data_IF_130996501989
#
_entry.id   IF_130996501989
#
_cell.length_a   1.000
_cell.length_b   1.000
_cell.length_c   1.000
_cell.angle_alpha   90.00
_cell.angle_beta   90.00
_cell.angle_gamma   90.00
#
_symmetry.space_group_name_H-M   'P 1'
#
loop_
_entity.id
_entity.type
_entity.pdbx_description
1 polymer ?
#
# COMPACT_ATOMS: atom_id res chain seq x y z
N UNK A 1 -21.95 26.75 -4.62
CA UNK A 1 -21.31 26.64 -3.62
C UNK A 1 -22.11 25.78 -2.43
N UNK A 2 -23.17 26.09 -2.30
CA UNK A 2 -24.18 25.11 -1.30
C UNK A 2 -24.09 23.68 -2.05
N UNK A 3 -24.99 23.48 -3.25
CA UNK A 3 -25.25 22.29 -3.56
C UNK A 3 -24.20 21.44 -3.90
N UNK A 4 -23.02 21.37 -3.56
CA UNK A 4 -21.45 20.94 -4.14
C UNK A 4 -21.21 20.56 -2.72
N UNK A 5 -21.14 21.98 -1.62
CA UNK A 5 -21.16 20.92 -0.31
C UNK A 5 -22.24 20.22 0.22
N UNK A 6 -23.14 20.14 -0.21
CA UNK A 6 -24.41 19.09 0.10
C UNK A 6 -24.08 18.21 -0.10
N UNK A 7 -23.86 17.86 -1.83
CA UNK A 7 -23.18 16.70 -2.75
C UNK A 7 -22.41 15.84 -1.47
N UNK A 8 -21.39 16.80 -1.56
CA UNK A 8 -19.88 16.17 -0.45
C UNK A 8 -20.27 15.66 0.95
N UNK A 9 -21.96 16.53 1.29
CA UNK A 9 -21.70 15.74 2.69
C UNK A 9 -22.59 14.69 2.52
N UNK A 10 -23.56 14.90 1.49
CA UNK A 10 -24.54 13.44 1.38
C UNK A 10 -23.99 12.41 1.14
N UNK A 11 -22.73 12.34 0.19
CA UNK A 11 -22.08 11.42 0.04
C UNK A 11 -21.05 10.74 1.38
N UNK A 12 -20.54 11.54 1.81
CA UNK A 12 -19.71 11.07 3.40
C UNK A 12 -20.91 10.77 4.40
N UNK A 13 -22.17 11.04 4.10
CA UNK A 13 -23.49 10.12 5.15
C UNK A 13 -23.49 8.60 4.59
N UNK A 14 -23.32 8.58 3.66
CA UNK A 14 -23.66 6.93 2.77
C UNK A 14 -22.84 6.05 3.95
N UNK A 15 -23.56 4.90 4.13
CA UNK A 15 -22.73 3.50 4.51
C UNK A 15 -21.95 2.99 3.27
N UNK A 16 -20.53 2.37 4.20
CA UNK A 16 -19.77 2.21 3.29
C UNK A 16 -20.79 0.77 2.05
N UNK A 17 -20.70 1.07 1.41
CA UNK A 17 -21.50 0.37 0.31
C UNK A 17 -19.88 -1.18 -0.47
N UNK A 18 -20.43 -1.90 -0.61
CA UNK A 18 -19.41 -2.57 -1.21
C UNK A 18 -18.14 -2.43 -2.13
N UNK A 19 -18.84 -0.76 -3.08
CA UNK A 19 -18.16 -0.41 -3.81
C UNK A 19 -17.58 0.77 -3.62
N UNK A 20 -15.94 1.31 -4.15
CA UNK A 20 -15.37 2.43 -3.83
C UNK A 20 -16.26 3.67 -4.12
N UNK A 21 -16.19 5.17 -3.56
CA UNK A 21 -16.99 6.25 -4.15
C UNK A 21 -15.48 7.26 -3.88
N UNK A 22 -15.25 7.33 -5.05
CA UNK A 22 -13.74 8.32 -5.04
C UNK A 22 -14.47 9.54 -4.18
N UNK A 23 -15.40 9.89 -5.34
CA UNK A 23 -15.87 10.97 -4.86
C UNK A 23 -16.05 11.64 -3.08
N UNK A 24 -17.04 10.49 -2.53
CA UNK A 24 -17.18 10.20 -1.07
C UNK A 24 -15.22 10.24 -0.30
N UNK A 25 -14.70 9.43 -0.48
CA UNK A 25 -13.19 9.48 -0.11
C UNK A 25 -12.50 10.98 -0.45
N UNK A 26 -12.77 11.38 -1.21
CA UNK A 26 -12.17 13.12 -1.26
C UNK A 26 -12.71 13.92 -0.84
N UNK A 27 -14.07 13.76 -0.46
CA UNK A 27 -14.70 14.48 0.71
C UNK A 27 -14.02 13.90 1.96
N UNK A 28 -13.65 12.95 2.13
CA UNK A 28 -13.53 12.50 3.48
C UNK A 28 -12.38 13.00 3.83
N UNK A 29 -11.28 13.46 2.57
CA UNK A 29 -10.17 13.73 2.89
C UNK A 29 -9.71 14.92 3.26
N UNK A 30 -10.35 16.15 2.57
CA UNK A 30 -10.61 17.53 3.18
C UNK A 30 -11.26 18.06 4.09
N UNK A 31 -11.97 16.99 4.43
CA UNK A 31 -12.77 17.23 6.07
C UNK A 31 -11.25 16.52 7.21
N UNK A 32 -10.61 15.63 6.93
CA UNK A 32 -9.40 14.88 7.63
C UNK A 32 -8.53 16.12 7.41
N UNK A 33 -8.31 16.48 6.86
CA UNK A 33 -6.98 17.57 6.36
C UNK A 33 -7.22 18.89 5.28
N UNK A 34 -8.27 19.71 6.49
CA UNK A 34 -8.63 20.98 5.64
C UNK A 34 -7.75 22.03 4.76
N UNK A 35 -6.19 21.71 5.37
CA UNK A 35 -4.87 22.39 5.72
C UNK A 35 -4.44 21.98 3.70
N UNK A 36 -5.08 20.77 3.45
CA UNK A 36 -4.36 20.22 1.78
C UNK A 36 -5.31 20.76 0.91
N UNK A 37 -6.45 21.00 1.05
CA UNK A 37 -7.44 21.31 0.18
C UNK A 37 -7.16 21.87 -1.26
N UNK A 38 -6.29 22.85 -1.16
CA UNK A 38 -5.74 23.62 -1.99
C UNK A 38 -4.09 23.13 -2.30
N UNK A 39 -3.87 21.84 -1.97
CA UNK A 39 -2.78 21.69 -2.23
C UNK A 39 -2.85 19.92 -2.67
N UNK A 40 -3.32 19.25 -2.99
CA UNK A 40 -3.50 18.29 -3.13
C UNK A 40 -5.30 18.33 -4.47
N UNK A 41 -4.43 17.49 -5.31
CA UNK A 41 -5.55 17.76 -6.52
C UNK A 41 -5.65 16.27 -6.49
N UNK A 42 -7.25 15.48 -6.86
CA UNK A 42 -7.59 14.44 -7.17
C UNK A 42 -8.05 14.26 -8.18
N UNK A 43 -7.62 13.28 -9.03
CA UNK A 43 -7.49 13.00 -10.49
C UNK A 43 -8.24 11.49 -10.33
N UNK A 44 -9.54 11.05 -11.42
CA UNK A 44 -10.12 9.65 -10.74
C UNK A 44 -9.73 9.49 -12.26
N UNK A 45 -9.04 8.56 -12.65
CA UNK A 45 -8.63 7.82 -14.26
C UNK A 45 -9.29 6.85 -14.60
N UNK A 46 -10.12 6.23 -14.04
CA UNK A 46 -11.46 5.54 -14.62
C UNK A 46 -11.72 6.12 -16.42
N UNK A 47 -12.20 5.17 -17.10
CA UNK A 47 -12.65 5.53 -18.41
C UNK A 47 -13.17 7.07 -18.67
N UNK A 48 -13.70 7.54 -17.75
CA UNK A 48 -14.41 9.14 -17.97
C UNK A 48 -12.86 10.23 -17.42
N UNK A 49 -11.79 9.51 -16.69
CA UNK A 49 -10.86 10.83 -16.70
C UNK A 49 -11.43 11.83 -16.07
N UNK A 50 -11.56 12.20 -14.94
CA UNK A 50 -11.82 13.46 -14.43
C UNK A 50 -11.03 13.80 -12.76
N UNK A 51 -10.99 15.08 -13.18
CA UNK A 51 -10.76 16.02 -11.55
C UNK A 51 -11.70 16.17 -10.72
N UNK A 52 -11.41 15.78 -9.65
CA UNK A 52 -12.12 16.02 -8.68
C UNK A 52 -11.73 17.04 -7.87
N UNK A 53 -12.77 18.31 -7.77
CA UNK A 53 -12.04 19.54 -6.77
C UNK A 53 -13.13 20.07 -6.18
N UNK A 54 -13.09 20.93 -5.42
CA UNK A 54 -14.26 21.41 -4.45
C UNK A 54 -14.97 22.80 -4.93
N UNK A 55 -14.05 23.55 -5.56
CA UNK A 55 -14.26 24.50 -6.32
C UNK A 55 -14.93 24.19 -7.93
N UNK A 56 -16.15 24.23 -8.21
CA UNK A 56 -16.26 24.19 -9.78
C UNK A 56 -15.54 25.03 -10.68
N UNK A 57 -15.36 25.91 -10.59
CA UNK A 57 -14.39 27.01 -11.00
C UNK A 57 -12.55 26.41 -11.14
N UNK A 58 -12.38 26.56 -10.45
CA UNK A 58 -10.65 26.04 -10.12
C UNK A 58 -10.67 24.89 -11.11
N UNK A 59 -12.08 23.65 -10.31
CA UNK A 59 -11.76 22.09 -11.40
C UNK A 59 -11.94 22.12 -12.42
N UNK A 60 -12.44 23.39 -13.09
CA UNK A 60 -12.49 23.45 -14.64
C UNK A 60 -11.16 23.78 -15.23
N UNK A 61 -10.69 25.01 -14.77
CA UNK A 61 -9.65 25.78 -15.01
C UNK A 61 -8.34 24.49 -14.76
N UNK A 62 -8.72 23.65 -13.62
CA UNK A 62 -7.81 22.67 -14.00
C UNK A 62 -7.78 21.26 -15.17
N UNK A 63 -8.85 20.79 -14.78
CA UNK A 63 -9.73 19.90 -16.12
C UNK A 63 -9.62 20.20 -17.62
N UNK A 64 -9.89 21.97 -17.97
CA UNK A 64 -9.46 22.53 -19.25
C UNK A 64 -7.90 22.41 -18.75
N UNK A 65 -6.89 23.07 -18.25
CA UNK A 65 -6.41 23.22 -18.08
C UNK A 65 -5.20 21.34 -18.32
N UNK A 66 -5.69 20.48 -17.77
CA UNK A 66 -5.47 18.79 -18.58
C UNK A 66 -6.01 18.22 -19.71
N UNK A 67 -7.17 18.85 -20.37
CA UNK A 67 -7.76 18.79 -21.54
C UNK A 67 -7.13 19.54 -22.77
N UNK A 68 -7.07 20.72 -22.80
CA UNK A 68 -5.57 21.32 -23.22
C UNK A 68 -4.32 20.81 -23.45
N UNK A 69 -3.92 19.88 -23.90
CA UNK A 69 -2.52 19.51 -24.15
C UNK A 69 -1.53 20.35 -24.74
N UNK A 70 -1.67 21.65 -24.56
CA UNK A 70 -1.09 23.12 -25.12
C UNK A 70 -0.75 23.71 -23.74
N UNK A 71 -1.55 24.29 -23.05
CA UNK A 71 -2.29 24.40 -22.09
C UNK A 71 -1.49 24.12 -20.61
N UNK A 72 -1.12 22.70 -20.51
CA UNK A 72 -0.86 22.49 -19.29
C UNK A 72 0.04 22.57 -18.88
N UNK A 73 0.60 22.85 -17.85
CA UNK A 73 2.25 23.27 -17.17
C UNK A 73 3.04 22.30 -17.38
N UNK A 74 4.26 22.73 -17.76
CA UNK A 74 5.26 21.78 -18.44
C UNK A 74 5.44 20.60 -17.29
N UNK A 75 5.77 20.79 -15.72
CA UNK A 75 5.70 20.02 -14.88
C UNK A 75 4.66 19.03 -14.84
N UNK A 76 3.48 19.13 -15.25
CA UNK A 76 1.76 18.50 -15.32
C UNK A 76 2.07 17.72 -16.51
N UNK A 77 2.91 17.73 -17.51
CA UNK A 77 3.02 17.23 -18.94
C UNK A 77 3.94 16.26 -18.65
N UNK A 78 4.87 16.44 -17.82
CA UNK A 78 5.39 15.00 -17.56
C UNK A 78 5.11 14.50 -16.27
N UNK A 79 4.19 14.67 -15.44
CA UNK A 79 3.08 13.88 -14.99
C UNK A 79 2.50 13.20 -15.48
N UNK A 80 2.23 13.69 -16.69
CA UNK A 80 1.47 12.40 -17.87
C UNK A 80 1.45 11.68 -18.66
N UNK A 81 2.86 12.31 -18.85
CA UNK A 81 3.90 11.18 -19.32
C UNK A 81 4.19 9.87 -18.80
N UNK A 82 4.80 10.56 -17.45
CA UNK A 82 5.14 9.49 -16.84
C UNK A 82 4.14 8.31 -15.96
N UNK A 83 3.05 8.81 -15.99
CA UNK A 83 1.60 8.46 -15.59
C UNK A 83 1.39 7.09 -16.85
N UNK A 84 2.17 7.20 -18.20
CA UNK A 84 1.42 6.38 -18.94
C UNK A 84 1.80 4.72 -18.82
N UNK A 85 1.01 3.56 -18.49
CA UNK A 85 1.57 2.06 -18.05
C UNK A 85 1.13 2.18 -15.88
N UNK A 86 0.79 3.45 -15.64
CA UNK A 86 0.70 3.54 -13.97
C UNK A 86 -0.62 3.45 -13.66
N UNK A 87 -1.30 2.79 -12.39
CA UNK A 87 -2.64 2.81 -11.85
C UNK A 87 -2.72 3.97 -11.01
N UNK A 88 -1.49 4.10 -10.34
CA UNK A 88 -1.96 5.08 -9.09
C UNK A 88 -0.50 5.76 -8.84
N UNK A 89 -0.84 6.50 -8.13
CA UNK A 89 0.29 7.99 -8.38
C UNK A 89 0.26 9.36 -7.74
N UNK A 90 1.20 9.78 -7.10
CA UNK A 90 1.11 10.63 -5.98
C UNK A 90 2.62 11.87 -6.60
N UNK A 91 1.97 12.64 -7.78
CA UNK A 91 3.39 13.30 -8.21
C UNK A 91 3.60 14.56 -7.32
N UNK A 92 4.76 15.51 -6.85
CA UNK A 92 4.48 16.97 -6.53
C UNK A 92 4.25 17.71 -8.17
N UNK A 93 3.83 18.80 -7.60
CA UNK A 93 3.52 19.92 -8.17
C UNK A 93 4.81 21.24 -8.36
N UNK A 94 5.45 21.20 -7.59
CA UNK A 94 5.91 22.40 -6.63
C UNK A 94 5.02 23.23 -5.89
N UNK A 95 5.48 23.85 -5.01
CA UNK A 95 5.26 24.97 -4.15
C UNK A 95 4.41 24.39 -3.21
N UNK A 96 5.08 23.06 -2.70
CA UNK A 96 4.09 22.24 -1.72
C UNK A 96 2.87 21.67 -2.43
N UNK A 97 2.39 21.72 -3.66
CA UNK A 97 1.39 21.56 -4.35
C UNK A 97 1.74 19.72 -4.53
N UNK A 98 0.27 18.52 -5.19
CA UNK A 98 0.38 17.56 -5.28
C UNK A 98 -0.52 17.10 -6.62
N UNK A 99 -0.33 16.24 -7.02
CA UNK A 99 -1.30 15.66 -8.04
C UNK A 99 -1.30 14.17 -7.22
N UNK A 100 -2.76 13.56 -7.03
CA UNK A 100 -2.97 12.32 -5.98
C UNK A 100 -4.24 11.94 -7.70
N UNK A 101 -3.17 10.74 -7.47
CA UNK A 101 -3.64 9.81 -8.97
C UNK A 101 -4.34 8.66 -8.92
N UNK A 102 -5.28 7.82 -9.17
CA UNK A 102 -5.63 6.68 -8.56
C UNK A 102 -6.76 6.61 -10.05
N UNK A 103 -6.73 5.13 -10.09
CA UNK A 103 -7.09 4.40 -11.32
C UNK A 103 -8.54 3.59 -10.35
N UNK A 104 -9.61 3.50 -10.94
CA UNK A 104 -10.72 3.49 -10.06
C UNK A 104 -11.45 2.11 -10.79
N UNK A 105 -11.75 2.20 -11.99
CA UNK A 105 -12.22 1.47 -13.06
C UNK A 105 -11.26 0.04 -13.69
N UNK A 106 -10.26 0.09 -13.66
CA UNK A 106 -9.55 -1.02 -14.26
C UNK A 106 -8.56 -1.47 -13.09
N UNK A 107 -8.65 -3.44 -13.01
CA UNK A 107 -7.78 -3.26 -12.12
C UNK A 107 -6.09 -2.84 -11.82
N UNK A 108 -6.05 -2.08 -10.92
CA UNK A 108 -4.71 -1.06 -11.04
C UNK A 108 -3.44 -2.07 -10.76
N UNK A 109 -3.75 -3.20 -10.18
CA UNK A 109 -2.24 -4.66 -10.00
C UNK A 109 -2.76 -5.86 -10.15
N UNK A 110 -2.04 -6.75 -10.99
CA UNK A 110 -2.19 -8.05 -10.47
C UNK A 110 -2.41 -8.06 -8.71
N UNK A 111 -3.71 -8.21 -8.82
CA UNK A 111 -4.96 -8.04 -7.65
C UNK A 111 -3.70 -8.36 -6.31
N UNK A 112 -3.63 -7.05 -5.89
CA UNK A 112 -2.96 -7.16 -4.44
C UNK A 112 -3.11 -8.16 -3.55
N UNK A 113 -4.73 -8.83 -3.20
CA UNK A 113 -5.16 -9.85 -3.09
C UNK A 113 -6.44 -10.43 -4.51
N UNK A 114 -5.72 -11.80 -4.79
CA UNK A 114 -7.06 -12.17 -5.69
C UNK A 114 -8.02 -12.48 -5.21
N UNK A 115 -8.43 -12.62 -3.66
CA UNK A 115 -10.10 -12.69 -3.55
C UNK A 115 -10.32 -11.63 -2.96
N UNK A 116 -9.91 -10.41 -2.65
CA UNK A 116 -10.29 -9.07 -1.93
C UNK A 116 -11.69 -8.38 -3.27
N UNK A 117 -12.31 -7.88 -2.68
CA UNK A 117 -13.22 -6.95 -3.52
C UNK A 117 -12.61 -6.14 -4.46
N UNK A 118 -12.77 -5.81 -5.28
CA UNK A 118 -11.87 -4.64 -6.07
C UNK A 118 -12.25 -3.29 -5.28
N UNK A 119 -13.26 -2.73 -4.73
CA UNK A 119 -13.36 -1.83 -3.82
C UNK A 119 -12.44 -1.86 -2.55
N UNK A 120 -12.10 -2.57 -1.95
CA UNK A 120 -10.96 -2.79 -0.54
C UNK A 120 -9.57 -2.32 -1.12
N UNK A 121 -9.23 -2.58 -2.51
CA UNK A 121 -8.13 -2.86 -2.93
C UNK A 121 -8.31 -1.53 -3.63
N UNK A 122 -9.09 -0.72 -3.98
CA UNK A 122 -8.88 0.80 -4.52
C UNK A 122 -8.93 1.48 -3.48
N UNK A 123 -9.48 1.47 -1.93
CA UNK A 123 -9.56 2.05 -1.40
C UNK A 123 -8.25 2.29 -0.50
N UNK A 124 -7.38 0.56 -0.57
CA UNK A 124 -6.20 0.79 0.27
C UNK A 124 -5.18 1.61 -1.08
N UNK A 125 -5.34 1.41 -2.19
CA UNK A 125 -4.22 1.96 -3.31
C UNK A 125 -4.71 3.73 -2.94
N UNK A 126 -5.57 4.17 -2.89
CA UNK A 126 -6.49 5.41 -2.13
C UNK A 126 -5.58 6.35 -1.44
N UNK A 127 -5.50 5.10 0.04
CA UNK A 127 -4.83 5.79 0.98
C UNK A 127 -3.29 5.72 1.20
N UNK A 128 -2.97 4.54 0.08
CA UNK A 128 -1.28 4.96 -0.07
C UNK A 128 -1.34 6.24 -0.65
N UNK A 129 -1.44 6.48 -2.11
CA UNK A 129 -1.03 7.87 -2.57
C UNK A 129 -1.75 8.62 -1.75
N UNK A 130 -2.34 8.80 -0.63
CA UNK A 130 -2.58 9.76 0.11
C UNK A 130 -1.58 10.14 1.41
N UNK A 131 -1.19 8.89 1.56
CA UNK A 131 -0.09 8.54 2.62
C UNK A 131 1.12 9.48 2.12
N UNK A 132 1.50 9.47 1.33
CA UNK A 132 2.69 10.44 0.41
C UNK A 132 2.47 11.49 0.32
N UNK A 133 0.74 11.98 0.26
CA UNK A 133 0.93 13.25 0.19
C UNK A 133 0.18 14.40 1.80
N UNK A 134 -0.07 14.07 2.69
CA UNK A 134 -0.12 14.05 4.12
C UNK A 134 1.03 13.95 4.83
N UNK A 135 1.67 12.77 4.58
CA UNK A 135 2.91 12.87 5.96
C UNK A 135 3.91 13.34 4.80
N UNK A 136 5.07 14.62 5.08
CA UNK A 136 5.68 15.11 4.26
C UNK A 136 6.88 13.80 4.37
N UNK A 137 7.57 12.98 4.85
CA UNK A 137 8.50 12.44 4.43
C UNK A 137 7.89 11.22 3.51
N UNK A 138 6.55 10.77 3.06
CA UNK A 138 6.14 10.17 2.39
C UNK A 138 6.23 10.20 0.98
N UNK A 139 6.83 11.84 0.72
CA UNK A 139 7.42 12.26 -0.39
C UNK A 139 8.26 11.65 -1.52
N UNK A 140 9.16 11.07 -0.90
CA UNK A 140 10.27 10.63 -1.39
C UNK A 140 10.30 9.59 -2.60
N UNK A 141 11.10 9.48 -3.51
CA UNK A 141 11.67 8.07 -4.37
C UNK A 141 12.48 7.34 -3.04
N UNK A 142 11.95 6.48 -2.93
CA UNK A 142 12.31 5.10 -2.19
C UNK A 142 11.65 4.15 -1.69
N UNK A 143 12.83 3.36 -0.41
CA UNK A 143 11.61 2.49 0.52
C UNK A 143 10.73 2.97 1.60
N UNK A 144 11.12 4.18 2.44
CA UNK A 144 10.92 5.11 2.80
C UNK A 144 9.47 5.35 2.60
N UNK A 145 9.42 6.30 1.68
CA UNK A 145 8.49 6.70 1.36
C UNK A 145 6.98 6.24 0.72
N UNK A 146 6.92 4.95 0.55
CA UNK A 146 6.87 3.89 0.21
C UNK A 146 6.73 3.20 2.08
N UNK A 147 7.37 2.61 2.20
CA UNK A 147 6.98 2.34 3.47
C UNK A 147 5.84 3.12 5.00
N UNK A 148 6.39 4.89 4.31
CA UNK A 148 5.02 5.47 4.89
C UNK A 148 3.91 5.55 4.35
N UNK A 149 3.56 5.42 3.03
CA UNK A 149 2.61 5.00 2.08
C UNK A 149 1.61 3.75 2.83
N UNK A 150 2.62 2.57 2.28
CA UNK A 150 1.62 1.37 2.48
C UNK A 150 1.30 1.42 4.90
N UNK A 151 2.20 1.67 5.24
CA UNK A 151 1.90 2.16 6.70
C UNK A 151 0.86 2.51 6.99
N UNK A 152 0.28 3.45 6.15
CA UNK A 152 -0.79 4.59 6.31
C UNK A 152 -2.28 4.19 5.84
N UNK A 153 -2.10 3.32 4.30
CA UNK A 153 -3.18 2.50 3.94
C UNK A 153 -3.32 1.27 4.94
N UNK A 154 -2.06 0.73 5.61
CA UNK A 154 -2.98 -0.27 6.29
C UNK A 154 -3.64 -0.04 7.90
N UNK A 155 -3.68 1.32 8.03
CA UNK A 155 -3.68 1.40 9.28
C UNK A 155 -5.30 1.87 9.27
N UNK A 156 -5.35 2.78 7.73
CA UNK A 156 -6.90 3.49 7.34
C UNK A 156 -7.52 1.80 6.80
N UNK A 157 -6.85 0.68 6.40
CA UNK A 157 -7.41 -0.11 5.72
C UNK A 157 -8.35 -0.97 7.36
N UNK A 158 -7.44 -1.11 8.00
CA UNK A 158 -7.67 -1.82 9.64
C UNK A 158 -9.11 -1.09 10.38
N UNK A 159 -8.94 0.09 9.88
CA UNK A 159 -10.32 1.19 10.61
C UNK A 159 -11.34 0.45 9.56
N UNK A 160 -11.50 0.71 8.81
CA UNK A 160 -12.64 0.67 7.40
C UNK A 160 -12.84 -0.92 7.57
N UNK A 161 -12.54 -1.82 7.85
CA UNK A 161 -12.30 -3.22 7.68
C UNK A 161 -12.24 -4.37 8.76
N UNK A 162 -11.54 -3.32 9.44
CA UNK A 162 -11.26 -4.44 11.26
C UNK A 162 -10.05 -5.12 10.90
N UNK A 163 -9.34 -5.29 12.32
CA UNK A 163 -8.48 -5.97 12.84
C UNK A 163 -8.27 -7.68 12.11
N UNK A 164 -9.53 -8.14 11.97
CA UNK A 164 -9.28 -9.62 10.99
C UNK A 164 -9.38 -9.60 9.80
N UNK A 165 -8.91 -8.48 8.69
CA UNK A 165 -9.15 -8.34 7.97
C UNK A 165 -7.89 -9.06 6.87
N UNK A 166 -8.03 -10.01 6.05
CA UNK A 166 -6.73 -11.08 5.73
C UNK A 166 -6.35 -10.37 4.86
N UNK A 167 -6.28 -8.63 4.04
CA UNK A 167 -6.15 -8.15 3.09
C UNK A 167 -4.54 -7.91 3.36
N UNK A 168 -4.27 -7.18 4.30
CA UNK A 168 -3.06 -6.58 4.87
C UNK A 168 -2.17 -8.05 5.12
N UNK A 169 -2.30 -9.37 4.88
CA UNK A 169 -1.39 -10.80 4.90
C UNK A 169 -1.21 -10.76 3.53
N UNK A 170 -1.82 -10.20 2.73
CA UNK A 170 -1.50 -10.24 1.40
C UNK A 170 -0.97 -9.16 0.80
N UNK A 171 -1.29 -7.99 1.58
CA UNK A 171 -0.07 -6.99 1.43
C UNK A 171 0.88 -7.58 1.70
N UNK A 172 1.39 -7.92 2.84
CA UNK A 172 3.24 -8.39 3.33
C UNK A 172 3.47 -9.48 2.35
N UNK A 173 2.74 -10.35 1.93
CA UNK A 173 2.83 -11.45 0.73
C UNK A 173 3.73 -10.71 -0.36
N UNK A 174 2.46 -9.78 -1.01
CA UNK A 174 2.72 -9.80 -2.08
C UNK A 174 4.39 -8.46 -2.21
N UNK A 175 4.44 -7.98 -1.41
CA UNK A 175 5.53 -6.87 -1.13
C UNK A 175 7.06 -7.64 -1.55
N UNK A 176 6.99 -9.19 0.05
CA UNK A 176 7.94 -9.72 -0.14
C UNK A 176 8.27 -10.66 -1.29
N UNK A 177 7.10 -10.93 -2.48
CA UNK A 177 7.10 -11.58 -3.70
C UNK A 177 7.77 -10.87 -4.55
N UNK A 178 7.67 -9.60 -4.32
CA UNK A 178 7.90 -8.40 -5.64
C UNK A 178 9.46 -8.21 -5.39
N UNK A 179 9.92 -8.69 -3.89
CA UNK A 179 11.45 -8.16 -4.00
C UNK A 179 12.21 -9.41 -4.25
N UNK A 180 11.44 -10.79 -3.94
CA UNK A 180 12.51 -11.96 -4.29
C UNK A 180 12.09 -12.53 -6.08
N UNK A 181 10.92 -12.04 -6.83
CA UNK A 181 11.14 -12.23 -7.95
C UNK A 181 10.73 -10.97 -9.10
N UNK A 182 10.57 -10.20 -8.70
CA UNK A 182 10.58 -8.56 -9.28
C UNK A 182 12.29 -8.58 -10.05
N UNK A 183 12.18 -7.17 -10.49
CA UNK A 183 13.40 -6.92 -11.12
C UNK A 183 14.43 -6.01 -9.56
N UNK A 184 15.40 -5.97 -9.46
CA UNK A 184 16.07 -5.55 -8.99
C UNK A 184 15.64 -4.19 -7.66
N UNK A 185 15.20 -2.88 -8.64
CA UNK A 185 14.77 -1.86 -8.26
C UNK A 185 13.70 -1.23 -8.13
N UNK A 186 12.73 -2.55 -8.51
CA UNK A 186 10.90 -2.20 -8.15
C UNK A 186 11.15 -2.95 -7.31
N UNK A 187 11.78 -4.09 -6.37
CA UNK A 187 11.55 -5.14 -5.64
C UNK A 187 12.10 -4.37 -4.67
N UNK A 188 13.02 -3.98 -4.45
CA UNK A 188 13.56 -3.23 -2.86
C UNK A 188 13.03 -1.65 -2.84
N UNK A 189 12.40 -0.62 -3.62
CA UNK A 189 12.06 0.45 -3.86
C UNK A 189 10.55 0.31 -2.93
N UNK A 190 9.31 -0.99 -3.31
CA UNK A 190 8.35 -1.27 -2.98
C UNK A 190 8.68 -2.19 -1.75
N UNK A 191 9.71 -2.81 -1.17
CA UNK A 191 9.57 -3.41 -0.30
C UNK A 191 9.01 -2.94 1.39
N UNK A 192 7.88 -2.78 1.50
CA UNK A 192 7.35 -2.59 3.32
C UNK A 192 6.50 -3.75 3.74
N UNK A 193 7.40 -4.84 3.53
CA UNK A 193 6.77 -5.93 4.26
C UNK A 193 7.05 -5.82 5.64
N UNK A 194 8.29 -5.21 5.81
CA UNK A 194 8.55 -5.04 8.05
C UNK A 194 7.62 -4.21 8.06
N UNK A 195 7.37 -3.26 7.53
CA UNK A 195 6.01 -2.35 8.02
C UNK A 195 4.78 -2.90 8.06
N UNK A 196 4.24 -2.95 7.31
CA UNK A 196 3.29 -3.50 6.92
C UNK A 196 3.33 -4.65 8.15
N UNK A 197 4.04 -5.90 8.15
CA UNK A 197 3.79 -6.95 8.34
C UNK A 197 3.73 -6.85 10.23
N UNK A 198 4.62 -5.43 10.89
CA UNK A 198 4.53 -4.92 12.21
C UNK A 198 3.48 -4.37 13.10
N UNK A 199 2.38 -3.60 11.44
CA UNK A 199 1.54 -2.89 11.57
C UNK A 199 0.47 -4.35 11.73
N UNK A 200 0.97 -5.30 11.26
CA UNK A 200 -0.80 -6.43 11.36
C UNK A 200 -0.08 -7.56 12.34
N UNK A 201 1.27 -7.67 13.25
CA UNK A 201 1.47 -8.54 14.35
C UNK A 201 0.46 -7.44 15.54
N UNK A 202 0.28 -5.99 15.25
CA UNK A 202 0.06 -4.95 16.23
C UNK A 202 -1.73 -5.02 16.27
N UNK A 203 -2.51 -5.86 15.41
CA UNK A 203 -3.45 -5.73 14.76
C UNK A 203 -4.72 -5.57 15.61
N UNK A 204 -4.62 -6.50 16.95
CA UNK A 204 -5.63 -6.37 18.02
C UNK A 204 -5.13 -6.01 19.49
N UNK A 205 -3.83 -5.08 19.12
CA UNK A 205 -3.34 -4.24 20.39
C UNK A 205 -3.58 -3.11 20.35
N UNK A 206 -4.37 -2.63 18.85
CA UNK A 206 -5.13 -0.85 18.88
C UNK A 206 -6.03 -0.83 18.45
N UNK A 207 -6.83 -0.28 19.24
CA UNK A 207 -7.99 0.33 18.58
C UNK A 207 -8.05 1.17 17.55
N UNK A 208 -7.91 0.60 16.15
CA UNK A 208 -7.52 1.51 14.75
C UNK A 208 -8.91 2.07 14.67
N UNK A 209 -10.43 1.85 14.86
CA UNK A 209 -11.42 2.75 14.65
C UNK A 209 -11.57 4.18 15.51
N UNK A 210 -10.54 4.52 16.49
CA UNK A 210 -10.67 5.21 17.60
C UNK A 210 -9.91 6.45 17.28
N UNK A 211 -8.81 6.21 16.15
CA UNK A 211 -7.91 6.64 15.48
C UNK A 211 -8.16 7.92 14.91
N UNK A 212 -7.95 9.16 15.09
CA UNK A 212 -8.16 10.38 14.08
C UNK A 212 -7.21 10.27 13.41
N UNK A 213 -7.41 10.94 11.84
CA UNK A 213 -7.05 11.52 10.79
C UNK A 213 -5.37 11.98 10.90
N UNK A 214 -5.36 12.75 11.92
CA UNK A 214 -3.89 13.03 12.32
C UNK A 214 -3.29 11.89 13.38
N UNK A 215 -3.72 11.38 14.10
CA UNK A 215 -3.02 10.10 14.87
C UNK A 215 -2.73 8.73 14.15
N UNK A 216 -3.68 8.90 12.76
CA UNK A 216 -3.66 7.56 11.58
C UNK A 216 -2.18 7.85 11.37
N UNK A 217 -1.84 9.47 10.79
CA UNK A 217 -0.59 10.16 9.77
C UNK A 217 0.51 9.56 10.76
N UNK A 218 0.31 10.41 12.07
CA UNK A 218 1.45 10.29 12.84
C UNK A 218 2.13 8.73 13.13
N UNK A 219 1.13 7.86 13.84
CA UNK A 219 1.44 6.19 13.88
C UNK A 219 2.02 5.88 12.72
N UNK A 220 1.25 5.82 11.37
CA UNK A 220 1.80 5.49 9.74
C UNK A 220 3.52 5.63 10.08
N UNK A 221 3.97 6.95 10.16
CA UNK A 221 5.08 7.47 10.15
C UNK A 221 6.05 6.92 11.06
N UNK A 222 5.46 7.05 12.37
CA UNK A 222 6.41 5.98 13.20
C UNK A 222 6.90 4.54 12.92
N UNK A 223 5.68 3.78 12.81
CA UNK A 223 5.58 2.38 12.46
C UNK A 223 6.70 2.67 10.89
N UNK A 224 6.13 3.08 10.11
CA UNK A 224 7.41 3.35 9.24
C UNK A 224 8.89 3.60 9.65
N UNK A 225 9.04 4.58 10.25
CA UNK A 225 10.81 4.64 10.65
C UNK A 225 11.56 4.10 11.49
N UNK A 226 10.32 3.27 12.63
CA UNK A 226 11.30 2.34 13.49
C UNK A 226 11.45 0.88 12.75
N UNK A 227 10.79 0.27 11.26
CA UNK A 227 10.25 -0.84 11.18
C UNK A 227 10.85 -0.93 9.29
N UNK A 228 10.77 0.47 9.11
CA UNK A 228 11.53 0.38 7.60
C UNK A 228 12.81 -0.61 7.99
N UNK A 229 13.56 -1.39 6.63
CA UNK A 229 14.60 -2.36 6.73
C UNK A 229 15.88 -0.96 5.76
N UNK A 230 16.42 -0.60 6.92
CA UNK A 230 17.89 0.28 6.04
C UNK A 230 18.25 -0.17 4.97
N UNK A 231 19.00 0.48 3.99
CA UNK A 231 19.21 0.08 2.67
C UNK A 231 20.54 -0.59 3.03
N UNK A 232 21.39 -1.12 3.50
CA UNK A 232 22.00 -2.11 3.88
C UNK A 232 21.79 -3.41 3.77
N UNK A 233 21.21 -3.60 4.57
CA UNK A 233 20.45 -4.41 4.91
C UNK A 233 19.34 -5.00 4.17
N UNK A 234 18.44 -3.95 3.60
CA UNK A 234 17.89 -4.40 1.89
C UNK A 234 18.39 -4.94 0.72
N UNK A 235 19.82 -4.44 0.89
CA UNK A 235 20.64 -5.01 -0.49
C UNK A 235 21.38 -6.14 -0.25
N UNK A 236 21.74 -6.48 1.34
CA UNK A 236 21.64 -7.73 1.27
C UNK A 236 20.89 -8.95 1.45
N UNK A 237 19.99 -8.48 1.78
CA UNK A 237 18.58 -9.60 1.29
C UNK A 237 18.44 -9.45 -0.08
N UNK A 238 17.69 -8.27 -0.58
CA UNK A 238 18.09 -8.59 -2.23
C UNK A 238 19.58 -9.59 -2.89
N UNK A 239 20.70 -9.40 -2.29
CA UNK A 239 22.03 -10.59 -2.91
C UNK A 239 21.65 -11.82 -2.84
N UNK A 240 20.55 -12.20 -1.30
CA UNK A 240 20.01 -13.05 -1.02
C UNK A 240 19.48 -13.95 -1.95
N UNK A 241 18.64 -13.05 -2.97
CA UNK A 241 17.58 -13.37 -3.58
C UNK A 241 17.42 -13.15 -5.22
N UNK A 242 18.96 -12.75 -5.49
CA UNK A 242 19.63 -12.44 -6.87
C UNK A 242 18.66 -13.51 -8.02
N UNK A 243 19.16 -14.77 -7.84
CA UNK A 243 19.51 -15.50 -8.60
C UNK A 243 17.29 -15.93 -8.64
N UNK A 244 16.84 -15.38 -7.92
CA UNK A 244 15.45 -15.66 -8.11
C UNK A 244 14.60 -14.45 -9.14
N UNK A 245 15.34 -12.93 -9.00
CA UNK A 245 14.85 -11.91 -9.65
C UNK A 245 14.65 -12.32 -10.67
N UNK A 246 13.53 -11.72 -11.94
CA UNK A 246 12.79 -11.53 -12.78
C UNK A 246 12.52 -12.91 -13.13
N UNK A 247 11.99 -13.57 -12.34
CA UNK A 247 10.96 -14.71 -12.32
C UNK A 247 9.84 -14.94 -12.29
N UNK A 248 9.03 -13.54 -11.96
CA UNK A 248 7.88 -13.57 -11.82
C UNK A 248 7.01 -13.88 -13.07
N UNK A 249 7.07 -13.19 -14.11
CA UNK A 249 6.78 -13.65 -15.59
C UNK A 249 6.20 -15.34 -15.73
N UNK A 250 7.84 -15.98 -15.42
CA UNK A 250 7.93 -17.23 -15.58
C UNK A 250 6.58 -17.91 -14.36
N UNK A 251 6.72 -17.72 -13.44
CA UNK A 251 5.66 -17.93 -12.29
C UNK A 251 3.86 -17.77 -12.96
N UNK A 252 3.69 -16.72 -13.53
CA UNK A 252 2.87 -16.39 -13.63
C UNK A 252 2.40 -17.37 -15.34
N UNK A 253 3.10 -18.11 -16.14
CA UNK A 253 3.01 -18.58 -16.73
C UNK A 253 3.23 -20.58 -16.62
N UNK A 254 3.03 -20.33 -15.24
CA UNK A 254 2.78 -21.68 -14.57
C UNK A 254 4.28 -22.69 -13.96
N UNK A 255 5.41 -21.62 -14.37
CA UNK A 255 6.37 -22.50 -14.07
C UNK A 255 6.83 -22.68 -12.55
N UNK A 256 6.96 -23.68 -12.26
CA UNK A 256 7.22 -23.86 -10.62
C UNK A 256 8.35 -24.07 -9.90
N UNK A 257 9.89 -23.91 -11.28
CA UNK A 257 11.03 -23.86 -11.00
C UNK A 257 11.86 -23.17 -9.78
N UNK A 258 11.29 -21.85 -9.92
CA UNK A 258 11.60 -20.64 -9.22
C UNK A 258 11.01 -21.03 -7.73
N UNK A 259 9.62 -21.14 -7.47
CA UNK A 259 9.23 -21.62 -6.08
C UNK A 259 9.90 -22.87 -5.25
N UNK A 260 10.16 -23.66 -5.99
CA UNK A 260 10.92 -24.72 -5.84
C UNK A 260 12.25 -24.97 -5.49
N UNK A 261 13.09 -23.51 -5.96
CA UNK A 261 14.39 -23.09 -5.95
C UNK A 261 14.14 -21.80 -4.32
N UNK A 262 13.30 -21.17 -4.58
CA UNK A 262 12.89 -20.83 -3.25
C UNK A 262 12.49 -21.49 -1.86
N UNK A 263 11.75 -22.45 -1.66
CA UNK A 263 12.13 -22.91 -0.80
C UNK A 263 12.51 -23.63 -0.38
N UNK A 264 14.06 -24.55 -1.54
CA UNK A 264 14.98 -24.81 -0.92
C UNK A 264 15.58 -23.51 -0.12
N UNK A 265 15.91 -22.61 -0.48
CA UNK A 265 16.44 -21.72 0.24
C UNK A 265 16.29 -20.82 1.34
N UNK A 266 15.00 -21.18 1.49
CA UNK A 266 14.08 -20.39 2.45
C UNK A 266 14.44 -21.28 3.72
N UNK A 267 13.97 -23.01 3.54
CA UNK A 267 14.43 -23.54 4.41
C UNK A 267 15.61 -24.33 4.59
N UNK A 268 16.96 -24.21 3.85
CA UNK A 268 18.31 -24.17 4.54
C UNK A 268 19.15 -22.89 4.94
N UNK A 269 18.42 -21.82 4.96
CA UNK A 269 18.88 -20.45 5.56
C UNK A 269 19.02 -20.58 6.88
N UNK A 270 19.63 -20.08 7.43
CA UNK A 270 19.84 -19.80 9.01
C UNK A 270 19.66 -18.54 9.24
N UNK A 271 19.75 -17.36 8.39
CA UNK A 271 19.93 -15.84 8.44
C UNK A 271 17.63 -15.16 8.59
N UNK A 272 17.30 -14.88 9.59
CA UNK A 272 15.72 -14.77 9.73
C UNK A 272 15.47 -14.14 8.77
N UNK A 273 15.93 -12.69 8.63
CA UNK A 273 15.32 -12.23 7.31
C UNK A 273 15.19 -12.79 6.16
N UNK A 274 16.31 -13.60 6.02
CA UNK A 274 15.63 -14.27 4.46
C UNK A 274 14.58 -15.27 4.33
N UNK A 275 14.66 -16.05 5.89
CA UNK A 275 13.35 -16.89 6.17
C UNK A 275 12.30 -15.94 6.07
N UNK A 276 12.02 -15.05 6.47
CA UNK A 276 11.03 -14.23 7.04
C UNK A 276 10.06 -14.04 5.87
N UNK A 277 11.04 -13.10 4.65
CA UNK A 277 10.37 -12.46 3.80
C UNK A 277 10.05 -13.51 1.87
N UNK A 278 10.88 -15.02 2.52
CA UNK A 278 11.07 -15.64 1.65
C UNK A 278 9.72 -16.72 1.95
N UNK A 279 9.37 -17.15 2.83
CA UNK A 279 8.34 -17.88 3.86
C UNK A 279 7.12 -17.07 3.34
N UNK A 280 6.85 -15.73 3.31
CA UNK A 280 6.10 -15.01 3.13
C UNK A 280 5.73 -14.86 1.49
N UNK A 281 6.83 -14.47 0.74
CA UNK A 281 6.61 -14.64 -0.59
C UNK A 281 6.09 -15.95 -1.35
N UNK A 282 6.22 -17.15 -0.51
CA UNK A 282 6.12 -18.54 -0.71
C UNK A 282 4.17 -18.71 -0.50
N UNK A 283 4.19 -18.03 0.86
CA UNK A 283 2.89 -18.35 1.06
C UNK A 283 1.66 -17.83 0.28
N UNK A 284 2.02 -17.29 -0.64
CA UNK A 284 1.23 -16.71 -1.69
C UNK A 284 0.34 -18.00 -2.36
N UNK A 285 1.66 -18.78 -2.79
CA UNK A 285 1.09 -20.29 -3.91
C UNK A 285 0.79 -21.17 -3.05
N UNK A 286 1.51 -20.96 -1.61
CA UNK A 286 1.20 -22.42 -0.70
C UNK A 286 0.01 -22.46 0.05
N UNK A 287 -0.39 -21.57 0.62
CA UNK A 287 -1.39 -21.64 1.94
C UNK A 287 -3.05 -21.41 1.05
N UNK A 288 -2.97 -21.59 -0.33
CA UNK A 288 -4.17 -21.10 -0.71
C UNK A 288 -4.45 -19.60 -0.83
N UNK A 289 -3.89 -19.03 -0.83
CA UNK A 289 -4.18 -17.30 -0.44
C UNK A 289 -3.58 -16.37 -2.18
N UNK A 290 -3.74 -17.49 -3.07
CA UNK A 290 -3.54 -16.85 -4.41
C UNK A 290 -4.76 -17.96 -4.99
N UNK A 291 -5.52 -16.72 -6.19
CA UNK A 291 -6.96 -17.78 -6.69
C UNK A 291 -6.67 -18.61 -7.92
N UNK A 292 -5.12 -18.70 -8.46
CA UNK A 292 -5.12 -18.99 -9.64
C UNK A 292 -4.04 -20.49 -9.72
N UNK A 293 -2.89 -20.40 -8.50
CA UNK A 293 -2.27 -21.36 -8.52
C UNK A 293 -1.99 -21.67 -7.31
N UNK A 294 -2.85 -22.59 -6.90
CA UNK A 294 -2.55 -23.49 -5.16
C UNK A 294 -0.93 -24.38 -5.87
N UNK A 295 -0.06 -24.59 -4.94
CA UNK A 295 0.65 -25.75 -5.42
C UNK A 295 0.07 -26.64 -4.67
N UNK A 296 -0.05 -27.89 -5.28
CA UNK A 296 -0.66 -29.14 -4.80
C UNK A 296 0.63 -30.43 -4.75
N UNK A 297 0.51 -31.18 -3.92
CA UNK A 297 1.42 -32.48 -4.09
C UNK A 297 2.56 -32.85 -3.06
N UNK A 298 2.89 -33.92 -3.26
CA UNK A 298 3.49 -34.63 -1.81
C UNK A 298 4.58 -33.40 -1.33
N UNK A 299 5.17 -33.45 -2.43
CA UNK A 299 6.39 -31.98 -2.60
C UNK A 299 5.82 -30.98 -1.52
N UNK A 300 4.93 -29.89 -2.12
CA UNK A 300 4.41 -28.83 -1.30
C UNK A 300 3.49 -29.21 0.11
N UNK A 301 3.06 -30.48 0.30
CA UNK A 301 2.53 -30.48 1.57
C UNK A 301 3.85 -31.01 2.59
N UNK A 302 5.35 -31.81 2.35
CA UNK A 302 6.50 -31.25 2.77
C UNK A 302 6.88 -29.84 3.24
N UNK A 303 6.59 -29.09 2.08
CA UNK A 303 7.09 -27.59 2.33
C UNK A 303 6.18 -26.78 3.11
N UNK A 304 5.16 -27.14 3.46
CA UNK A 304 4.03 -26.08 4.13
C UNK A 304 4.39 -26.88 5.52
N UNK A 305 4.67 -27.96 6.09
CA UNK A 305 4.78 -28.48 7.09
C UNK A 305 6.09 -27.89 7.97
N UNK A 306 7.59 -28.14 6.78
CA UNK A 306 8.81 -27.73 7.34
C UNK A 306 8.38 -26.20 7.58
N UNK A 307 8.23 -25.38 6.89
CA UNK A 307 7.82 -23.84 7.05
C UNK A 307 6.92 -23.81 8.25
N UNK A 308 5.44 -24.52 8.84
CA UNK A 308 4.87 -24.42 9.62
C UNK A 308 6.27 -24.26 10.84
N UNK A 309 6.79 -25.71 10.79
CA UNK A 309 7.37 -25.71 12.13
C UNK A 309 8.93 -25.09 12.33
N UNK A 310 9.37 -24.33 11.40
CA UNK A 310 10.26 -22.94 11.36
C UNK A 310 10.15 -22.25 11.68
N UNK A 311 8.97 -21.58 11.19
CA UNK A 311 7.92 -20.74 12.17
C UNK A 311 7.60 -20.59 12.96
N UNK A 312 7.13 -20.92 14.28
CA UNK A 312 6.91 -21.90 15.47
C UNK A 312 8.37 -21.77 15.99
N UNK A 313 9.55 -22.29 15.24
CA UNK A 313 10.73 -21.92 16.44
C UNK A 313 11.51 -21.07 16.24
N UNK A 314 10.88 -19.91 15.22
CA UNK A 314 11.43 -18.46 15.06
C UNK A 314 10.44 -17.58 15.44
N UNK A 315 9.07 -17.95 15.66
CA UNK A 315 8.19 -16.73 16.28
C UNK A 315 8.55 -16.05 17.45
N UNK A 316 8.47 -15.23 17.49
CA UNK A 316 9.09 -13.58 18.15
C UNK A 316 7.69 -14.03 19.14
N UNK A 317 7.73 -14.07 20.60
CA UNK A 317 7.02 -13.68 21.49
C UNK A 317 6.28 -11.94 20.89
N UNK A 318 4.98 -12.54 19.80
CA UNK A 318 3.99 -11.40 19.51
C UNK A 318 3.53 -11.14 20.04
N UNK A 319 3.84 -9.57 20.43
CA UNK A 319 3.55 -8.29 21.35
C UNK A 319 3.52 -6.96 21.03
N UNK A 320 2.89 -6.71 20.79
CA UNK A 320 3.34 -4.80 19.96
C UNK A 320 4.36 -3.95 21.25
N UNK A 321 5.09 -3.35 20.92
CA UNK A 321 6.07 -2.35 22.02
C UNK A 321 4.98 -1.71 22.46
N UNK A 322 5.26 -1.72 24.23
CA UNK A 322 4.43 -1.26 25.11
C UNK A 322 4.33 0.18 24.58
N UNK A 323 5.89 0.66 23.62
CA UNK A 323 6.29 1.86 23.44
C UNK A 323 4.91 2.90 21.99
N UNK A 324 4.96 1.85 21.49
CA UNK A 324 4.28 1.94 20.56
C UNK A 324 2.19 2.62 21.21
N UNK A 325 1.89 2.04 21.96
CA UNK A 325 0.82 2.23 22.80
C UNK A 325 0.43 3.34 23.78
N UNK A 326 1.72 3.57 24.59
CA UNK A 326 2.07 4.52 25.16
C UNK A 326 1.83 6.08 24.64
N UNK A 327 1.80 6.28 23.45
CA UNK A 327 2.14 7.74 22.95
C UNK A 327 0.49 7.66 21.78
N UNK A 328 0.00 6.81 21.79
CA UNK A 328 -1.60 6.97 21.45
C UNK A 328 -2.66 7.58 22.19
N UNK A 329 -2.09 8.12 23.47
CA UNK A 329 -3.11 9.07 24.48
C UNK A 329 -3.27 10.13 23.80
N UNK A 330 -4.59 10.82 23.75
CA UNK A 330 -5.17 12.13 23.48
C UNK A 330 -4.11 12.85 23.07
N UNK A 331 -3.37 13.26 22.23
CA UNK A 331 -2.20 14.64 22.69
C UNK A 331 -3.56 15.74 22.71
N UNK A 332 -2.94 15.81 23.89
CA UNK A 332 -3.29 17.54 24.32
C UNK A 332 -2.57 18.62 24.11
N UNK A 333 -2.06 18.59 22.72
CA UNK A 333 -1.45 19.67 22.34
C UNK A 333 -2.97 20.85 21.74
N UNK A 334 -2.99 22.12 22.45
CA UNK A 334 -3.58 22.97 21.34
C UNK A 334 -2.78 23.35 20.26
N UNK A 335 -3.87 22.93 18.77
CA UNK A 335 -3.42 23.03 17.35
C UNK A 335 -3.16 25.18 17.35
#
# INVERSE_FOLDING_TARGET
MAAIAEKFRAAARKPQDTAFDFDREVAQVWRDFPEVKDKIFFFDASDNARLVYPEEGKGREAAQAFSDRHHIPKGMQDAFAAWRGKNSYCQPLGGGRRLLFVLTEKHPYDKISPRAPLAQETAFVFDHELGHAVIPEGTGLGNRGECIADAYATIRHLQRYGADSPFIGHVVNNRAFDLVFRDQWYGSTHFTSSVTGKILECRHDVDWAALTPLQTAALARKFALEHEIGYEALHMLEKDFSALHEKADSIARGDKAPLKELAKKVLSTDVSDVFKYGAAALALYVDKRTADAVLQGRYWNKVRRKLAKKEKALAPEASCPPEVLKNISPFKGKI
#
